data_IF_787226977678
#
_entry.id   IF_787226977678
#
_cell.length_a   1.000
_cell.length_b   1.000
_cell.length_c   1.000
_cell.angle_alpha   90.00
_cell.angle_beta   90.00
_cell.angle_gamma   90.00
#
_symmetry.space_group_name_H-M   'P 1'
#
loop_
_entity.id
_entity.type
_entity.pdbx_description
1 polymer ?
#
# COMPACT_ATOMS: atom_id res chain seq x y z
N UNK A 1 -3.19 -0.65 -6.03
CA UNK A 1 -2.96 -2.46 -6.33
C UNK A 1 -4.13 -2.92 -7.01
N UNK A 2 -5.60 -3.53 -6.51
CA UNK A 2 -6.70 -4.24 -7.38
C UNK A 2 -6.88 -3.15 -8.30
N UNK A 3 -7.10 -1.56 -7.93
CA UNK A 3 -7.38 -0.54 -8.43
C UNK A 3 -5.84 0.52 -8.68
N UNK A 4 -6.28 1.04 -9.59
CA UNK A 4 -5.20 2.34 -10.27
C UNK A 4 -5.54 3.37 -8.78
N UNK A 5 -4.51 3.74 -8.03
CA UNK A 5 -4.35 4.73 -7.19
C UNK A 5 -3.01 6.04 -7.62
N UNK A 6 -3.29 6.90 -7.27
CA UNK A 6 -2.76 8.01 -7.60
C UNK A 6 -1.53 8.19 -5.86
N UNK A 7 -0.42 8.91 -6.71
CA UNK A 7 0.32 9.72 -5.16
C UNK A 7 -0.24 10.57 -5.10
N UNK A 8 -0.55 11.41 -3.77
CA UNK A 8 -0.92 12.64 -3.44
C UNK A 8 0.23 13.64 -3.94
N UNK A 9 -0.26 15.17 -4.38
CA UNK A 9 0.35 15.87 -4.47
C UNK A 9 1.32 16.22 -3.50
N UNK A 10 1.24 16.13 -1.94
CA UNK A 10 1.90 16.07 -1.10
C UNK A 10 2.86 15.38 -0.55
N UNK A 11 3.25 14.53 -1.94
CA UNK A 11 4.30 13.50 -2.30
C UNK A 11 5.80 14.56 -2.14
N UNK A 12 5.57 15.84 -2.32
CA UNK A 12 6.75 16.27 -2.45
C UNK A 12 7.48 16.68 -1.02
N UNK A 13 6.30 16.92 -0.06
CA UNK A 13 7.39 16.72 1.51
C UNK A 13 7.78 15.59 2.24
N UNK A 14 7.03 14.18 1.42
CA UNK A 14 8.23 13.14 1.62
C UNK A 14 9.38 13.24 0.85
N UNK A 15 9.23 13.64 -0.03
CA UNK A 15 10.56 13.84 -0.71
C UNK A 15 11.63 14.95 -0.26
N UNK A 16 11.03 15.92 0.22
CA UNK A 16 12.41 16.78 0.96
C UNK A 16 12.46 15.68 2.34
N UNK A 17 11.75 15.10 2.88
CA UNK A 17 11.98 14.05 4.33
C UNK A 17 12.95 13.34 3.73
N UNK A 18 13.12 12.47 2.50
CA UNK A 18 13.89 11.92 2.29
C UNK A 18 14.99 12.45 1.51
N UNK A 19 15.91 13.85 1.45
CA UNK A 19 16.62 14.77 1.14
C UNK A 19 17.23 14.86 2.10
N UNK A 20 16.53 15.60 3.44
CA UNK A 20 16.83 15.48 5.14
C UNK A 20 17.62 13.95 5.21
N UNK A 21 16.88 13.00 5.28
CA UNK A 21 17.55 12.03 5.54
C UNK A 21 19.20 11.55 4.44
N UNK A 22 19.42 11.59 3.26
CA UNK A 22 20.00 11.76 2.31
C UNK A 22 21.24 12.78 3.27
N UNK A 23 20.91 14.04 3.64
CA UNK A 23 21.93 15.05 3.96
C UNK A 23 22.61 14.74 5.17
N UNK A 24 21.73 14.21 6.43
CA UNK A 24 22.34 13.53 7.65
C UNK A 24 22.81 12.74 7.17
N UNK A 25 22.61 11.70 6.35
CA UNK A 25 23.27 10.23 6.56
C UNK A 25 24.90 10.40 5.76
N UNK A 26 24.59 10.64 4.71
CA UNK A 26 26.14 11.14 3.73
C UNK A 26 26.79 11.77 4.77
N UNK A 27 26.58 12.89 5.61
CA UNK A 27 27.71 13.88 6.28
C UNK A 27 27.65 12.61 7.61
N UNK A 28 27.15 12.41 8.33
CA UNK A 28 27.17 11.42 9.43
C UNK A 28 28.45 10.01 8.91
N UNK A 29 28.14 9.62 7.79
CA UNK A 29 29.06 8.34 6.90
C UNK A 29 30.01 8.97 6.76
N UNK A 30 30.45 10.43 6.64
CA UNK A 30 31.42 10.98 6.21
C UNK A 30 32.96 10.35 6.89
N UNK A 31 34.30 10.39 6.45
CA UNK A 31 35.24 9.36 7.19
C UNK A 31 36.07 10.59 8.21
N UNK A 32 35.55 11.86 8.39
CA UNK A 32 36.18 13.15 9.08
C UNK A 32 34.91 12.96 10.22
N UNK A 33 33.99 12.63 9.94
CA UNK A 33 32.58 12.84 11.06
C UNK A 33 32.51 11.78 12.30
N UNK A 34 33.10 12.14 13.38
CA UNK A 34 33.16 11.37 14.70
C UNK A 34 32.32 11.76 15.55
N UNK A 35 31.75 11.16 16.38
CA UNK A 35 30.77 11.13 17.62
C UNK A 35 30.50 12.70 18.27
N UNK A 36 31.89 12.88 18.07
CA UNK A 36 32.17 14.03 19.56
C UNK A 36 31.89 15.41 18.53
N UNK A 37 32.02 15.27 16.82
CA UNK A 37 31.29 16.58 16.05
C UNK A 37 29.83 16.45 15.95
N UNK A 38 29.34 15.74 15.92
CA UNK A 38 27.96 16.09 15.89
C UNK A 38 26.94 16.21 17.28
N UNK A 39 26.90 17.65 16.95
CA UNK A 39 25.97 18.53 17.59
C UNK A 39 24.85 18.66 16.89
N UNK A 40 23.76 19.78 17.81
CA UNK A 40 22.63 19.98 17.22
C UNK A 40 23.06 21.29 16.19
N UNK A 41 23.93 22.10 15.95
CA UNK A 41 24.53 23.26 15.20
C UNK A 41 25.02 22.57 14.12
N UNK A 42 26.02 21.45 14.44
CA UNK A 42 26.38 20.80 12.97
C UNK A 42 25.11 19.96 12.41
N UNK A 43 24.40 19.72 13.20
CA UNK A 43 22.65 19.23 12.35
C UNK A 43 22.36 20.29 11.30
N UNK A 44 21.89 21.26 11.67
CA UNK A 44 21.52 22.61 11.62
C UNK A 44 22.36 23.21 10.51
N UNK A 45 23.78 22.91 10.29
CA UNK A 45 24.51 23.35 9.13
C UNK A 45 24.23 21.98 7.98
N UNK A 46 24.35 20.65 8.54
CA UNK A 46 23.84 20.36 7.51
C UNK A 46 22.95 20.16 6.63
N UNK A 47 21.75 20.21 7.09
CA UNK A 47 20.65 20.15 6.88
C UNK A 47 19.57 22.23 6.37
N UNK A 48 19.96 22.96 7.13
CA UNK A 48 20.02 24.12 7.05
C UNK A 48 19.92 25.18 5.30
N UNK A 49 21.03 24.32 4.35
CA UNK A 49 20.39 24.76 3.13
C UNK A 49 18.95 23.92 2.89
N UNK A 50 18.42 22.73 2.61
CA UNK A 50 17.33 22.47 2.36
C UNK A 50 15.93 23.14 3.28
N UNK A 51 16.73 24.51 3.67
CA UNK A 51 15.28 25.29 4.49
C UNK A 51 14.70 24.85 5.78
N UNK A 52 15.50 23.98 6.05
CA UNK A 52 14.77 23.16 7.04
C UNK A 52 13.86 24.64 8.32
N UNK A 53 12.99 24.04 9.06
CA UNK A 53 12.49 24.81 10.40
C UNK A 53 13.65 24.57 11.45
N UNK A 54 14.67 25.85 12.14
CA UNK A 54 15.43 25.42 13.40
C UNK A 54 14.70 25.11 14.29
N UNK A 55 13.65 25.91 14.70
CA UNK A 55 12.98 25.55 16.28
C UNK A 55 12.51 23.98 16.06
N UNK A 56 12.05 23.71 15.10
CA UNK A 56 11.31 21.98 14.99
C UNK A 56 13.43 21.22 14.60
N UNK A 57 13.93 21.13 14.28
CA UNK A 57 15.27 20.39 13.78
C UNK A 57 15.28 20.53 15.41
N UNK A 58 15.91 21.64 16.20
CA UNK A 58 16.37 21.76 17.46
C UNK A 58 15.55 20.71 18.63
N UNK A 59 14.34 20.70 18.34
CA UNK A 59 13.45 19.40 18.83
C UNK A 59 13.33 18.35 18.30
N UNK A 60 13.27 18.06 17.43
CA UNK A 60 13.60 17.03 16.60
C UNK A 60 15.17 16.15 17.33
N UNK A 61 16.12 16.87 17.67
CA UNK A 61 17.46 16.20 18.19
C UNK A 61 17.25 15.80 19.54
N UNK A 62 16.63 16.54 20.25
CA UNK A 62 15.46 16.10 21.54
C UNK A 62 14.97 15.37 21.81
N UNK A 63 14.21 14.74 20.84
CA UNK A 63 12.79 13.69 20.93
C UNK A 63 13.72 12.43 20.74
N UNK A 64 13.12 11.57 22.07
CA UNK A 64 13.87 10.11 22.50
C UNK A 64 12.64 9.22 21.52
N UNK A 65 13.21 7.56 21.80
CA UNK A 65 12.33 6.45 21.26
C UNK A 65 13.37 5.81 21.89
N UNK A 66 12.55 4.97 23.09
CA UNK A 66 13.61 4.06 23.61
C UNK A 66 14.49 5.01 24.78
N UNK A 67 14.46 5.67 24.89
CA UNK A 67 15.09 6.55 25.46
C UNK A 67 16.65 7.14 25.05
N UNK A 68 16.24 6.92 24.05
CA UNK A 68 17.65 7.56 22.86
C UNK A 68 16.89 8.63 22.43
N UNK A 69 17.76 10.03 22.65
CA UNK A 69 17.35 11.16 21.61
C UNK A 69 17.96 10.54 19.95
N UNK A 70 17.71 11.56 19.21
CA UNK A 70 17.61 11.53 17.64
C UNK A 70 19.53 11.86 17.40
N UNK A 71 19.92 12.81 18.63
CA UNK A 71 21.48 13.16 18.58
C UNK A 71 21.73 12.29 18.82
N UNK A 72 21.84 11.07 19.84
CA UNK A 72 22.59 10.13 20.65
C UNK A 72 22.57 9.24 19.17
N UNK A 73 21.28 8.71 18.83
CA UNK A 73 21.55 8.06 17.05
C UNK A 73 22.51 8.32 16.01
N UNK A 74 22.08 9.49 16.04
CA UNK A 74 23.29 10.47 15.17
C UNK A 74 24.54 10.21 15.58
N UNK A 75 24.94 10.80 16.63
CA UNK A 75 26.56 10.45 17.25
C UNK A 75 27.02 8.41 17.02
N UNK A 76 25.75 7.58 16.80
CA UNK A 76 25.54 6.37 16.79
C UNK A 76 26.59 6.12 15.70
N UNK A 77 25.77 6.38 14.36
CA UNK A 77 26.31 6.33 13.38
C UNK A 77 27.49 7.01 12.73
N UNK A 78 28.10 8.01 13.56
CA UNK A 78 29.06 8.44 12.95
C UNK A 78 30.04 7.89 13.83
N UNK A 79 29.90 7.03 14.82
CA UNK A 79 30.83 5.76 15.71
C UNK A 79 31.20 5.12 14.42
N UNK A 80 30.07 4.32 13.59
CA UNK A 80 30.71 2.82 13.15
C UNK A 80 32.10 3.54 12.21
N UNK A 81 32.59 2.49 12.32
CA UNK A 81 33.59 2.23 11.05
C UNK A 81 33.72 2.21 9.71
N UNK A 82 34.54 2.92 9.25
CA UNK A 82 34.60 3.12 7.77
C UNK A 82 34.08 2.26 6.61
N UNK A 83 34.03 0.78 6.75
CA UNK A 83 33.61 -0.01 6.31
C UNK A 83 31.81 0.14 6.09
N UNK A 84 31.04 0.04 7.53
CA UNK A 84 30.22 0.11 7.66
C UNK A 84 29.38 1.28 6.78
N UNK A 85 30.30 2.31 7.44
CA UNK A 85 29.75 4.01 7.20
C UNK A 85 29.95 3.47 5.26
N UNK A 86 30.71 3.07 4.43
CA UNK A 86 30.09 3.18 3.24
C UNK A 86 29.47 2.26 2.53
N UNK A 87 29.42 1.15 3.18
CA UNK A 87 27.70 -0.25 3.39
C UNK A 87 26.81 0.92 3.01
N UNK A 88 26.22 1.64 4.20
CA UNK A 88 25.34 2.30 4.85
C UNK A 88 24.87 3.23 3.28
N UNK A 89 25.65 4.03 2.70
CA UNK A 89 25.50 5.00 1.95
C UNK A 89 24.94 4.15 0.27
N UNK A 90 25.91 3.22 0.53
CA UNK A 90 25.75 2.42 -0.84
C UNK A 90 23.93 1.76 -1.03
N UNK A 91 23.74 1.45 0.19
CA UNK A 91 22.65 0.37 0.69
C UNK A 91 21.46 1.44 -0.02
N UNK A 92 21.34 3.21 1.13
CA UNK A 92 20.48 3.93 0.92
C UNK A 92 20.56 4.37 -0.62
N UNK A 93 21.28 4.58 -1.27
CA UNK A 93 21.77 4.95 -2.38
C UNK A 93 21.20 4.14 -3.22
N UNK A 94 21.20 2.86 -3.63
CA UNK A 94 20.39 1.79 -3.91
C UNK A 94 19.19 1.50 -4.06
N UNK A 95 18.51 1.91 -2.66
CA UNK A 95 17.16 1.31 -2.40
C UNK A 95 16.15 2.66 -2.63
N UNK A 96 16.91 3.90 -2.76
CA UNK A 96 16.18 5.05 -3.29
C UNK A 96 15.63 5.23 -4.88
N UNK A 97 16.04 4.28 -5.35
CA UNK A 97 15.74 3.63 -6.63
C UNK A 97 14.68 2.58 -7.12
N UNK A 98 13.78 2.98 -6.01
CA UNK A 98 12.50 2.12 -5.95
C UNK A 98 11.66 1.49 -7.35
N UNK A 99 11.66 2.75 -8.04
CA UNK A 99 11.06 2.57 -9.58
C UNK A 99 11.61 1.40 -10.42
N UNK A 100 13.50 1.26 -10.22
CA UNK A 100 14.26 0.17 -10.87
C UNK A 100 13.73 -1.14 -10.07
N UNK A 101 13.29 -1.71 -9.34
CA UNK A 101 12.71 -2.48 -8.71
C UNK A 101 11.55 -3.32 -9.84
N UNK A 102 11.21 -2.31 -10.18
CA UNK A 102 9.52 -2.41 -10.83
C UNK A 102 9.56 -2.67 -12.59
N UNK A 103 11.05 -2.23 -13.05
CA UNK A 103 10.99 -2.31 -14.19
C UNK A 103 11.53 -3.97 -15.15
N UNK A 104 9.75 -3.83 -15.94
CA UNK A 104 9.86 -5.53 -16.59
C UNK A 104 10.83 -5.86 -17.44
N UNK A 105 11.58 -4.70 -18.24
CA UNK A 105 12.81 -5.05 -19.40
C UNK A 105 14.16 -4.47 -18.52
N UNK A 106 14.52 -4.67 -17.68
CA UNK A 106 15.94 -4.24 -16.65
C UNK A 106 16.72 -5.29 -17.49
N UNK A 107 17.83 -5.03 -17.89
CA UNK A 107 19.00 -6.43 -17.99
C UNK A 107 19.30 -7.24 -16.65
N UNK A 108 19.25 -6.68 -15.36
CA UNK A 108 19.21 -7.01 -14.34
C UNK A 108 18.56 -6.15 -13.19
N UNK A 109 18.36 -7.38 -11.90
CA UNK A 109 16.99 -7.05 -11.41
C UNK A 109 17.89 -6.69 -10.32
N UNK A 110 16.69 -5.40 -10.25
CA UNK A 110 17.13 -4.11 -8.78
C UNK A 110 16.64 -4.92 -7.66
N UNK A 111 17.24 -5.93 -7.00
CA UNK A 111 16.42 -6.19 -5.76
C UNK A 111 17.51 -5.57 -4.39
N UNK A 112 16.58 -4.74 -3.93
CA UNK A 112 16.56 -4.13 -2.55
C UNK A 112 17.33 -4.97 -1.36
N UNK A 113 18.47 -3.50 -1.27
CA UNK A 113 19.31 -4.18 0.11
C UNK A 113 18.85 -4.07 1.05
N UNK A 114 18.18 -3.26 1.81
CA UNK A 114 17.33 -3.31 2.93
C UNK A 114 18.74 -3.15 4.16
N UNK A 115 18.01 -3.78 5.47
CA UNK A 115 19.55 -4.00 6.50
C UNK A 115 20.08 -5.04 6.44
N UNK A 116 19.81 -6.14 5.41
CA UNK A 116 20.69 -7.93 5.58
C UNK A 116 21.67 -7.63 4.58
N UNK A 117 22.15 -6.30 3.40
CA UNK A 117 22.82 -5.77 3.37
C UNK A 117 24.45 -5.23 4.56
N UNK A 118 24.21 -4.80 5.93
CA UNK A 118 24.56 -4.63 6.71
C UNK A 118 25.07 -5.75 7.44
N UNK A 119 26.30 -5.46 8.29
CA UNK A 119 26.49 -6.00 9.08
C UNK A 119 25.78 -6.38 10.89
N UNK A 120 25.90 -7.33 11.11
CA UNK A 120 24.57 -7.83 12.47
C UNK A 120 24.39 -6.42 13.27
N UNK A 121 25.19 -5.86 13.77
CA UNK A 121 26.29 -5.60 14.45
C UNK A 121 25.75 -4.01 14.99
N UNK A 122 25.11 -3.24 13.45
CA UNK A 122 25.23 -2.34 12.82
C UNK A 122 23.70 -2.08 12.33
N UNK A 123 22.82 -3.27 12.06
CA UNK A 123 21.74 -3.01 11.08
C UNK A 123 20.61 -2.31 12.36
N UNK A 124 20.71 -2.21 13.93
CA UNK A 124 19.80 -1.87 14.64
C UNK A 124 19.84 -0.41 14.81
N UNK A 125 21.37 -0.21 14.67
CA UNK A 125 21.32 1.23 14.48
C UNK A 125 21.02 1.99 14.00
N UNK A 126 20.84 1.56 12.56
CA UNK A 126 20.58 2.18 11.15
C UNK A 126 19.17 1.95 11.49
N UNK A 127 18.40 1.20 11.50
CA UNK A 127 17.37 0.88 11.70
C UNK A 127 16.61 2.04 12.58
N UNK A 128 16.80 2.06 13.72
CA UNK A 128 16.48 2.92 14.61
C UNK A 128 17.08 4.79 14.32
N UNK A 129 17.84 4.77 13.48
CA UNK A 129 17.84 6.15 13.09
C UNK A 129 16.83 6.71 12.27
N UNK A 130 16.61 6.19 11.29
CA UNK A 130 15.92 6.14 10.12
C UNK A 130 14.53 5.78 10.24
N UNK A 131 13.85 5.09 11.68
CA UNK A 131 12.79 5.09 12.17
C UNK A 131 12.35 6.58 12.64
N UNK A 132 13.11 7.44 13.02
CA UNK A 132 12.89 8.73 13.81
C UNK A 132 12.19 9.34 12.97
N UNK A 133 12.00 9.39 11.47
CA UNK A 133 11.71 10.31 10.56
C UNK A 133 10.10 9.69 10.27
N UNK A 134 9.98 8.46 10.39
CA UNK A 134 8.39 7.94 10.42
C UNK A 134 7.85 8.12 11.76
N UNK A 135 8.31 7.03 12.60
CA UNK A 135 8.07 7.45 13.96
C UNK A 135 9.43 7.90 15.19
N UNK A 136 8.89 9.17 15.60
CA UNK A 136 8.19 9.59 15.63
C UNK A 136 7.56 10.92 15.00
N UNK A 137 8.13 11.63 13.62
CA UNK A 137 8.36 12.86 13.42
C UNK A 137 6.92 12.62 12.54
N UNK A 138 6.46 11.76 11.68
CA UNK A 138 5.55 12.01 10.92
C UNK A 138 4.16 12.16 11.74
N UNK A 139 4.36 11.35 12.77
CA UNK A 139 3.28 11.49 13.91
C UNK A 139 2.75 12.60 14.63
N UNK A 140 4.14 13.43 15.32
CA UNK A 140 4.43 14.34 15.96
C UNK A 140 4.24 15.38 15.03
N UNK A 141 4.08 15.73 13.50
CA UNK A 141 4.12 16.31 12.73
C UNK A 141 5.23 16.99 12.42
N UNK A 142 5.86 17.15 11.02
CA UNK A 142 6.94 18.14 10.58
C UNK A 142 6.38 19.29 10.46
N UNK A 143 7.24 20.42 10.00
CA UNK A 143 7.18 21.48 10.01
C UNK A 143 8.13 21.86 8.42
N UNK A 144 7.21 21.27 7.39
CA UNK A 144 7.85 21.13 5.71
C UNK A 144 7.86 22.55 5.07
N UNK A 145 8.95 22.63 4.31
CA UNK A 145 8.99 24.28 3.87
C UNK A 145 8.00 24.34 2.68
N UNK A 146 7.21 25.72 2.44
CA UNK A 146 6.53 25.83 1.38
C UNK A 146 6.53 27.33 0.81
N UNK A 147 5.81 27.79 -0.24
CA UNK A 147 6.45 28.94 -0.74
C UNK A 147 6.57 30.55 -0.07
N UNK A 148 6.20 30.66 0.98
CA UNK A 148 6.31 31.54 2.03
C UNK A 148 7.24 31.60 3.27
N UNK A 149 6.70 30.12 4.15
CA UNK A 149 7.30 29.99 5.30
C UNK A 149 7.43 28.16 5.66
N UNK A 150 6.43 27.90 6.81
CA UNK A 150 6.54 26.28 6.63
C UNK A 150 4.78 26.11 6.77
N UNK A 151 4.45 24.68 6.60
CA UNK A 151 3.96 24.05 7.17
C UNK A 151 3.32 22.92 7.01
N UNK A 152 2.66 22.45 8.45
CA UNK A 152 2.24 21.48 9.40
C UNK A 152 2.04 19.97 7.93
N UNK A 153 2.45 19.08 8.35
CA UNK A 153 2.64 17.76 7.54
C UNK A 153 2.82 16.85 8.43
N UNK A 154 1.99 15.65 8.70
CA UNK A 154 1.73 14.70 9.21
C UNK A 154 1.34 13.47 8.36
N UNK A 155 1.14 12.42 9.23
CA UNK A 155 0.94 11.24 8.76
C UNK A 155 -1.06 11.03 8.33
N UNK A 156 -1.47 12.02 9.11
CA UNK A 156 -2.91 12.34 8.90
C UNK A 156 -3.29 13.16 7.94
N UNK A 157 -2.62 14.18 7.19
CA UNK A 157 -2.48 15.14 6.07
C UNK A 157 -2.18 14.40 4.46
N UNK A 158 -0.96 13.36 4.78
CA UNK A 158 -0.56 12.51 3.95
C UNK A 158 -2.24 11.13 3.46
N UNK A 159 -2.82 11.16 4.32
CA UNK A 159 -3.96 10.09 4.54
C UNK A 159 -5.35 11.19 3.64
N UNK A 160 -5.34 12.11 4.27
CA UNK A 160 -6.35 13.00 4.07
C UNK A 160 -5.58 13.36 1.92
N UNK A 161 -5.19 13.81 2.35
CA UNK A 161 -4.58 14.24 0.40
C UNK A 161 -4.24 12.87 -0.29
N UNK A 162 -4.17 11.97 -0.14
CA UNK A 162 -4.69 10.64 -0.94
C UNK A 162 -6.08 10.18 -0.74
N UNK A 163 -6.87 10.23 -0.20
CA UNK A 163 -8.32 10.35 0.19
C UNK A 163 -8.65 11.49 -1.37
N UNK A 164 -8.39 12.75 -0.70
CA UNK A 164 -8.91 13.72 -2.12
C UNK A 164 -8.56 13.67 -3.40
N UNK A 165 -7.45 13.12 -3.87
CA UNK A 165 -6.38 12.27 -4.80
C UNK A 165 -7.14 11.28 -5.71
N UNK A 166 -7.40 10.75 -5.30
CA UNK A 166 -7.69 9.66 -5.47
C UNK A 166 -9.26 9.39 -5.63
N UNK A 167 -9.89 10.61 -5.58
CA UNK A 167 -11.71 11.46 -5.89
C UNK A 167 -12.76 10.77 -5.49
N UNK A 168 -13.71 11.32 -5.88
CA UNK A 168 -15.24 10.91 -5.07
C UNK A 168 -16.11 10.53 -6.03
N UNK A 169 -17.13 9.86 -4.93
CA UNK A 169 -17.95 8.98 -6.09
C UNK A 169 -18.97 9.71 -6.56
N UNK A 170 -20.34 9.33 -7.05
CA UNK A 170 -21.33 9.88 -7.90
C UNK A 170 -22.14 11.18 -6.84
N UNK A 171 -22.02 11.34 -5.47
CA UNK A 171 -22.55 11.70 -4.46
C UNK A 171 -21.91 13.43 -4.21
N UNK A 172 -20.59 12.78 -4.68
CA UNK A 172 -19.32 13.76 -4.23
C UNK A 172 -18.84 13.45 -2.78
N UNK A 173 -18.71 11.99 -2.34
CA UNK A 173 -18.38 11.71 -1.09
C UNK A 173 -16.82 11.32 -1.72
N UNK A 174 -15.73 11.16 -0.57
CA UNK A 174 -14.63 11.10 -1.07
C UNK A 174 -14.31 9.34 -0.86
N UNK A 175 -13.72 9.08 -2.36
CA UNK A 175 -13.12 7.28 -2.18
C UNK A 175 -13.09 6.75 -1.24
N UNK A 176 -13.03 5.79 -1.05
CA UNK A 176 -12.87 4.73 0.67
C UNK A 176 -12.79 3.62 0.32
N UNK A 177 -11.93 2.96 -0.68
CA UNK A 177 -11.83 1.81 -1.66
C UNK A 177 -10.01 1.43 -1.13
N UNK A 178 -9.93 0.33 -0.56
CA UNK A 178 -8.81 -0.11 -0.18
C UNK A 178 -7.90 -0.59 -1.39
N UNK A 179 -6.58 -0.20 -2.02
CA UNK A 179 -6.47 -0.60 -2.97
C UNK A 179 -5.72 -2.12 -3.24
N UNK A 180 -5.65 -2.53 -1.95
CA UNK A 180 -5.16 -3.91 -2.10
C UNK A 180 -6.35 -4.92 -1.84
N UNK A 181 -7.48 -5.10 -0.91
CA UNK A 181 -8.42 -5.60 -1.25
C UNK A 181 -9.82 -5.38 -1.69
N UNK A 182 -10.19 -4.17 -2.83
CA UNK A 182 -11.21 -3.68 -2.78
C UNK A 182 -12.28 -3.29 -2.06
N UNK A 183 -11.86 -3.42 -0.25
CA UNK A 183 -12.43 -3.29 0.52
C UNK A 183 -12.87 -1.78 0.99
N UNK A 184 -13.68 -1.52 2.12
CA UNK A 184 -13.39 -0.03 2.39
C UNK A 184 -12.50 0.09 2.74
N UNK A 185 -11.73 1.31 2.57
CA UNK A 185 -10.56 1.88 3.14
C UNK A 185 -10.46 2.41 5.03
N UNK A 186 -12.19 2.58 5.53
CA UNK A 186 -12.27 2.82 6.66
C UNK A 186 -11.19 3.78 7.25
N UNK A 187 -10.82 3.33 8.61
CA UNK A 187 -9.51 4.64 9.58
C UNK A 187 -8.26 4.16 8.84
N UNK A 188 -7.83 4.46 7.55
CA UNK A 188 -7.23 4.23 6.84
C UNK A 188 -5.56 4.40 7.55
N UNK A 189 -4.71 3.03 7.08
CA UNK A 189 -3.28 2.90 7.74
C UNK A 189 -2.31 3.61 6.78
N UNK A 190 -1.88 4.23 6.73
CA UNK A 190 -0.32 4.49 6.02
C UNK A 190 0.44 2.82 6.21
N UNK A 191 0.36 2.27 5.07
CA UNK A 191 1.53 0.70 5.17
C UNK A 191 2.69 1.41 4.55
N UNK A 192 3.60 0.42 5.12
CA UNK A 192 4.93 0.57 4.66
C UNK A 192 4.89 -0.73 3.42
N UNK A 193 5.08 -0.33 2.01
CA UNK A 193 4.88 -1.67 1.44
C UNK A 193 6.38 -2.57 1.60
N UNK A 194 7.37 -1.88 2.10
CA UNK A 194 8.38 -2.75 2.27
C UNK A 194 8.50 -2.38 3.75
N UNK A 195 8.41 -3.01 4.82
CA UNK A 195 8.56 -2.76 6.05
C UNK A 195 9.78 -2.18 6.52
N UNK A 196 9.79 -0.94 7.38
CA UNK A 196 10.73 -0.02 8.04
C UNK A 196 11.32 -0.57 8.66
N UNK A 197 11.02 -2.06 9.28
CA UNK A 197 12.17 -2.91 10.39
C UNK A 197 12.90 -3.22 9.16
N UNK A 198 12.81 -3.34 8.12
CA UNK A 198 14.00 -4.08 6.93
C UNK A 198 14.18 -3.70 6.26
N UNK A 199 13.67 -2.73 5.70
CA UNK A 199 13.96 -1.31 4.65
C UNK A 199 13.85 0.17 5.17
N UNK A 200 14.45 0.49 6.12
CA UNK A 200 14.56 1.54 6.85
C UNK A 200 14.67 2.47 5.76
N UNK A 201 15.38 2.49 5.28
CA UNK A 201 15.56 3.56 3.56
C UNK A 201 14.87 3.79 2.99
N UNK A 202 13.58 2.90 2.90
CA UNK A 202 12.35 3.55 2.46
C UNK A 202 11.08 3.67 3.36
N UNK A 203 11.59 4.60 4.75
CA UNK A 203 10.81 4.52 5.43
C UNK A 203 9.82 6.02 5.42
N UNK A 204 10.31 6.55 4.60
CA UNK A 204 9.85 8.11 4.31
C UNK A 204 9.35 8.35 2.78
N UNK A 205 9.65 7.42 1.65
CA UNK A 205 9.87 6.99 -0.02
C UNK A 205 8.30 7.29 -0.16
N UNK A 206 8.21 8.67 -0.94
CA UNK A 206 6.57 8.27 -1.47
C UNK A 206 6.05 6.83 -1.73
N UNK A 207 6.65 6.47 -2.13
CA UNK A 207 5.94 5.31 -3.07
C UNK A 207 6.15 4.09 -2.22
N UNK A 208 6.75 4.13 -1.22
CA UNK A 208 6.93 3.19 -0.04
C UNK A 208 5.10 3.20 0.57
N UNK A 209 4.99 4.77 0.86
CA UNK A 209 3.91 4.44 1.77
C UNK A 209 2.13 4.41 0.52
N UNK A 210 1.61 3.67 1.61
CA UNK A 210 -0.04 3.59 0.86
C UNK A 210 -1.02 3.26 2.42
N UNK A 211 -1.82 4.29 2.20
CA UNK A 211 -2.77 4.13 2.55
C UNK A 211 -3.93 3.27 2.13
N UNK A 212 -4.01 2.48 3.23
CA UNK A 212 -5.04 1.07 3.00
C UNK A 212 -5.99 0.60 4.57
N UNK A 213 -6.67 -0.48 4.03
CA UNK A 213 -7.29 -0.77 5.60
C UNK A 213 -6.56 -1.93 6.67
N UNK A 214 -6.96 -1.06 7.88
CA UNK A 214 -7.13 -1.74 9.01
C UNK A 214 -6.42 -3.15 8.89
N UNK A 215 -7.50 -4.18 8.63
CA UNK A 215 -7.39 -5.29 8.10
C UNK A 215 -6.50 -5.75 7.21
N UNK A 216 -5.90 -5.43 6.33
CA UNK A 216 -4.85 -5.33 5.09
C UNK A 216 -3.56 -5.23 5.91
N UNK A 217 -3.66 -4.10 6.67
CA UNK A 217 -2.31 -3.59 7.19
C UNK A 217 -1.93 -4.84 8.55
N UNK A 218 -3.40 -5.53 9.21
CA UNK A 218 -3.12 -6.20 10.44
C UNK A 218 -1.87 -7.27 9.86
N UNK A 219 -1.53 -7.96 11.28
CA UNK A 219 -0.42 -9.13 11.15
C UNK A 219 -1.13 -10.30 10.87
N UNK A 220 -1.80 -10.55 10.76
CA UNK A 220 -2.65 -11.69 10.16
C UNK A 220 -2.64 -11.56 8.57
N UNK A 221 -2.54 -10.09 8.02
CA UNK A 221 -2.29 -10.37 6.20
C UNK A 221 -1.08 -9.47 6.06
N UNK A 222 -0.89 -8.42 5.93
CA UNK A 222 0.28 -8.08 5.30
C UNK A 222 1.48 -7.88 6.61
N UNK A 223 0.93 -6.92 7.25
CA UNK A 223 1.68 -6.55 8.33
C UNK A 223 3.52 -6.15 8.51
N UNK A 224 4.10 -7.08 9.15
CA UNK A 224 5.63 -6.84 8.54
C UNK A 224 6.18 -7.37 7.43
N UNK A 225 5.78 -8.56 7.03
CA UNK A 225 6.04 -9.33 5.64
C UNK A 225 5.99 -8.07 4.49
N UNK A 226 7.65 -8.53 4.20
CA UNK A 226 7.43 -8.01 2.44
C UNK A 226 6.96 -8.89 1.33
N UNK A 227 6.09 -7.99 0.70
CA UNK A 227 6.22 -8.48 -0.90
C UNK A 227 7.23 -9.03 -1.69
N UNK A 228 8.17 -9.86 -1.31
CA UNK A 228 9.45 -9.98 -1.87
C UNK A 228 8.95 -11.74 -1.90
N UNK A 229 9.67 -12.17 -2.92
CA UNK A 229 10.00 -13.34 -3.22
C UNK A 229 11.55 -14.00 -3.17
N UNK A 230 11.72 -14.23 -1.70
CA UNK A 230 13.15 -13.66 -0.88
C UNK A 230 13.85 -15.19 -1.62
N UNK A 231 15.23 -14.29 -1.97
CA UNK A 231 16.07 -15.57 -2.83
C UNK A 231 15.91 -16.08 -3.96
N UNK A 232 14.78 -15.71 -5.16
CA UNK A 232 14.83 -15.34 -5.86
C UNK A 232 15.54 -14.24 -6.87
N UNK A 233 16.13 -14.70 -8.01
CA UNK A 233 16.74 -13.80 -8.88
C UNK A 233 16.68 -12.33 -8.74
N UNK A 234 15.01 -12.35 -9.09
CA UNK A 234 14.51 -11.38 -9.32
C UNK A 234 13.41 -11.13 -8.53
N UNK A 235 13.40 -10.71 -7.06
CA UNK A 235 12.80 -11.06 -5.80
C UNK A 235 11.20 -10.49 -6.15
N UNK A 236 11.13 -9.13 -6.69
CA UNK A 236 10.18 -8.10 -6.93
C UNK A 236 9.10 -9.08 -8.24
N UNK A 237 9.54 -9.70 -9.07
CA UNK A 237 9.03 -9.96 -10.54
C UNK A 237 7.99 -10.80 -10.06
N UNK A 238 7.58 -11.55 -9.46
CA UNK A 238 6.32 -12.25 -8.82
C UNK A 238 5.07 -10.97 -7.54
N UNK A 239 5.39 -9.84 -8.07
CA UNK A 239 4.84 -8.85 -7.34
C UNK A 239 4.38 -7.68 -8.15
N UNK A 240 3.14 -7.35 -7.51
CA UNK A 240 2.35 -6.00 -7.84
C UNK A 240 2.65 -5.06 -6.99
N UNK A 241 2.76 -3.33 -7.63
CA UNK A 241 2.99 -2.62 -6.60
C UNK A 241 1.76 -1.82 -6.74
N UNK A 242 1.51 -0.65 -5.43
CA UNK A 242 0.28 -0.19 -5.80
C UNK A 242 0.23 0.65 -6.74
N UNK A 243 1.83 1.50 -6.89
CA UNK A 243 1.72 2.57 -7.99
C UNK A 243 2.59 2.42 -9.43
N UNK A 244 3.35 1.46 -8.62
CA UNK A 244 4.25 1.16 -10.05
C UNK A 244 4.35 0.20 -10.91
N UNK A 245 3.35 -0.98 -10.95
CA UNK A 245 2.90 -2.08 -11.57
C UNK A 245 1.42 -2.72 -10.08
N UNK A 246 0.35 -1.88 -10.79
CA UNK A 246 -1.03 -1.88 -10.28
C UNK A 246 -1.55 -3.66 -11.28
N UNK A 247 -2.26 -3.68 -10.54
CA UNK A 247 -3.25 -4.77 -11.14
C UNK A 247 -4.27 -4.55 -11.98
N UNK A 248 -4.98 -3.54 -11.99
CA UNK A 248 -6.07 -3.14 -12.60
C UNK A 248 -6.24 -2.88 -13.98
N UNK A 249 -6.96 -4.03 -14.75
CA UNK A 249 -7.25 -4.32 -15.92
C UNK A 249 -6.59 -5.78 -16.43
N UNK A 250 -5.91 -6.11 -15.64
CA UNK A 250 -4.97 -7.12 -15.96
C UNK A 250 -5.65 -8.65 -15.14
N UNK A 251 -6.86 -8.40 -15.00
CA UNK A 251 -7.12 -9.70 -14.24
C UNK A 251 -9.06 -9.80 -14.57
N UNK A 252 -9.47 -10.77 -14.54
CA UNK A 252 -10.58 -10.84 -14.03
C UNK A 252 -11.18 -11.75 -12.74
N UNK A 253 -12.37 -11.67 -12.44
CA UNK A 253 -12.85 -12.27 -10.82
C UNK A 253 -13.83 -13.40 -10.87
N UNK A 254 -13.25 -14.24 -10.87
CA UNK A 254 -13.87 -15.37 -11.34
C UNK A 254 -14.78 -16.63 -9.99
N UNK A 255 -15.84 -17.36 -10.17
CA UNK A 255 -16.22 -17.85 -9.28
C UNK A 255 -16.27 -19.66 -9.11
N UNK A 256 -15.75 -20.03 -8.67
CA UNK A 256 -15.22 -21.73 -7.87
C UNK A 256 -16.13 -22.45 -7.37
N UNK A 257 -16.28 -23.27 -7.70
CA UNK A 257 -16.96 -24.20 -6.06
C UNK A 257 -16.34 -24.68 -4.91
N UNK A 258 -15.77 -24.77 -3.54
CA UNK A 258 -15.15 -25.37 -2.95
C UNK A 258 -16.69 -26.08 -2.00
N UNK A 259 -16.60 -27.15 -1.91
CA UNK A 259 -17.95 -28.59 -1.94
C UNK A 259 -19.00 -27.37 -2.37
N UNK A 260 -19.99 -27.18 -1.38
CA UNK A 260 -21.41 -25.84 -1.47
C UNK A 260 -20.82 -24.85 -1.33
N UNK A 261 -19.62 -23.78 -0.92
CA UNK A 261 -19.59 -22.63 -1.11
C UNK A 261 -18.81 -22.56 -2.31
N UNK A 262 -19.33 -20.95 -3.11
CA UNK A 262 -19.00 -20.17 -4.05
C UNK A 262 -18.15 -19.56 -3.32
N UNK A 263 -16.73 -19.41 -4.11
CA UNK A 263 -15.23 -19.03 -3.68
C UNK A 263 -15.03 -17.70 -4.75
N UNK A 264 -14.85 -16.63 -5.21
CA UNK A 264 -14.27 -15.57 -5.78
C UNK A 264 -12.72 -16.07 -6.09
N UNK A 265 -12.19 -15.95 -6.99
CA UNK A 265 -10.97 -16.21 -7.59
C UNK A 265 -10.41 -15.24 -8.79
N UNK A 266 -8.97 -14.50 -8.52
CA UNK A 266 -8.32 -13.46 -9.03
C UNK A 266 -7.93 -14.84 -10.13
N UNK A 267 -8.04 -14.55 -11.53
CA UNK A 267 -7.53 -14.66 -13.08
C UNK A 267 -7.21 -14.06 -14.00
N UNK A 268 -6.06 -14.49 -14.48
CA UNK A 268 -5.19 -14.15 -15.77
C UNK A 268 -4.46 -14.82 -16.89
N UNK A 269 -4.92 -14.45 -18.21
CA UNK A 269 -4.46 -15.21 -19.02
C UNK A 269 -3.02 -15.11 -19.04
N UNK A 270 -2.68 -14.15 -18.65
CA UNK A 270 -0.51 -14.49 -18.21
C UNK A 270 -0.28 -15.13 -17.41
N UNK A 271 0.70 -15.97 -17.34
CA UNK A 271 1.00 -16.64 -16.27
C UNK A 271 1.99 -16.11 -14.82
N UNK A 272 2.57 -14.95 -15.51
CA UNK A 272 3.32 -14.01 -14.31
C UNK A 272 2.28 -12.95 -13.79
N UNK A 273 1.02 -12.03 -14.58
CA UNK A 273 0.14 -11.90 -13.86
C UNK A 273 -0.22 -12.57 -12.92
N UNK A 274 -0.95 -14.22 -13.65
CA UNK A 274 -1.37 -15.02 -12.37
C UNK A 274 -0.85 -15.34 -11.70
N UNK A 275 0.29 -15.36 -11.61
CA UNK A 275 1.76 -15.29 -10.41
C UNK A 275 1.50 -14.34 -9.45
N UNK A 276 1.25 -13.16 -10.09
CA UNK A 276 0.81 -11.82 -9.15
C UNK A 276 0.35 -11.81 -8.30
N UNK A 277 -0.84 -12.03 -8.71
CA UNK A 277 -2.21 -12.43 -8.62
C UNK A 277 -2.54 -13.72 -7.16
N UNK A 278 -1.92 -14.56 -7.68
CA UNK A 278 -1.96 -15.38 -6.67
C UNK A 278 -1.25 -15.30 -4.94
N UNK A 279 -0.07 -14.45 -5.27
CA UNK A 279 0.89 -13.70 -4.09
C UNK A 279 0.28 -12.42 -3.67
N UNK A 280 -0.74 -11.79 -4.30
CA UNK A 280 -1.33 -10.68 -3.47
C UNK A 280 -2.27 -11.50 -3.11
N UNK A 281 -3.30 -12.30 -3.06
CA UNK A 281 -4.41 -13.05 -2.64
C UNK A 281 -3.64 -13.52 -1.41
N UNK A 282 -2.54 -14.58 -1.18
CA UNK A 282 -2.40 -15.11 -0.16
C UNK A 282 -1.48 -14.45 0.74
N UNK A 283 -1.18 -12.82 0.59
CA UNK A 283 -0.30 -11.71 1.34
C UNK A 283 -1.87 -11.47 2.32
N UNK A 284 -2.80 -10.95 1.70
CA UNK A 284 -3.60 -10.09 1.75
C UNK A 284 -5.15 -11.26 2.41
N UNK A 285 -5.21 -12.43 2.14
CA UNK A 285 -6.06 -13.56 2.61
C UNK A 285 -7.04 -13.11 1.41
N UNK A 286 -7.07 -12.83 0.40
CA UNK A 286 -8.09 -12.44 -0.19
C UNK A 286 -9.35 -14.08 -0.70
N UNK A 287 -9.18 -14.72 -0.61
CA UNK A 287 -10.37 -16.05 -0.82
C UNK A 287 -10.70 -16.06 0.62
N UNK A 288 -10.70 -15.85 1.88
CA UNK A 288 -11.35 -16.03 2.90
C UNK A 288 -12.22 -14.68 2.78
N UNK A 289 -11.37 -13.49 2.66
CA UNK A 289 -11.99 -12.37 3.09
C UNK A 289 -13.45 -12.06 2.51
N UNK A 290 -13.10 -12.41 0.87
CA UNK A 290 -13.57 -11.63 -0.60
C UNK A 290 -14.86 -12.80 -0.50
N UNK A 291 -15.00 -14.35 -0.26
CA UNK A 291 -16.01 -15.03 0.24
C UNK A 291 -16.59 -14.84 1.47
N UNK A 292 -16.43 -14.30 2.21
CA UNK A 292 -17.06 -13.70 3.39
C UNK A 292 -17.92 -12.40 3.31
N UNK A 293 -17.43 -11.48 2.25
CA UNK A 293 -18.14 -10.55 1.57
C UNK A 293 -19.10 -10.97 0.54
N UNK A 294 -18.49 -12.44 -0.23
CA UNK A 294 -19.35 -12.86 -0.97
C UNK A 294 -20.87 -12.99 -0.70
N UNK A 295 -21.08 -13.81 0.80
CA UNK A 295 -21.77 -14.33 1.38
C UNK A 295 -23.14 -12.94 1.51
N UNK A 296 -22.58 -11.75 1.71
CA UNK A 296 -23.44 -10.45 1.79
C UNK A 296 -24.08 -10.44 0.66
N UNK A 297 -22.88 -9.86 -0.30
CA UNK A 297 -23.69 -10.02 -1.76
C UNK A 297 -24.88 -10.42 -2.48
N UNK A 298 -24.35 -12.13 -1.94
CA UNK A 298 -25.71 -12.95 -2.56
C UNK A 298 -27.20 -12.47 -2.07
N UNK A 299 -26.96 -12.36 -0.70
CA UNK A 299 -28.17 -11.87 0.47
C UNK A 299 -28.75 -10.46 -0.39
N UNK A 300 -28.00 -9.56 -1.15
CA UNK A 300 -28.44 -8.32 -1.10
C UNK A 300 -28.91 -8.95 -2.67
N UNK A 301 -28.47 -9.69 -3.76
CA UNK A 301 -28.73 -10.19 -5.11
C UNK A 301 -30.24 -10.85 -4.54
N UNK A 302 -30.32 -12.02 -3.81
CA UNK A 302 -31.61 -12.48 -3.49
C UNK A 302 -32.52 -11.57 -2.87
N UNK A 303 -32.08 -10.73 -2.22
CA UNK A 303 -33.48 -9.08 -1.93
C UNK A 303 -33.82 -8.73 -3.13
N UNK A 304 -32.89 -8.44 -4.42
CA UNK A 304 -33.30 -7.69 -5.17
C UNK A 304 -34.22 -8.57 -6.11
N UNK A 305 -33.66 -10.14 -6.00
CA UNK A 305 -34.70 -10.51 -7.06
C UNK A 305 -36.25 -10.60 -6.28
N UNK A 306 -36.31 -11.19 -5.24
CA UNK A 306 -37.39 -10.91 -4.16
C UNK A 306 -38.57 -9.92 -4.74
N UNK A 307 -37.67 -8.61 -4.76
CA UNK A 307 -38.72 -7.07 -5.38
C UNK A 307 -39.11 -7.26 -6.66
N UNK A 308 -38.22 -7.53 -7.54
CA UNK A 308 -38.67 -8.03 -8.80
C UNK A 308 -39.95 -8.63 -9.07
N UNK A 309 -39.87 -10.38 -8.32
CA UNK A 309 -40.67 -11.11 -7.98
C UNK A 309 -42.30 -10.93 -7.52
N UNK A 310 -42.22 -9.76 -6.50
CA UNK A 310 -43.03 -9.15 -6.02
C UNK A 310 -44.21 -8.06 -6.90
N UNK A 311 -42.84 -7.17 -7.86
CA UNK A 311 -43.55 -6.27 -9.00
C UNK A 311 -44.46 -7.30 -10.27
N UNK A 312 -43.75 -7.85 -10.19
CA UNK A 312 -44.44 -9.11 -11.39
C UNK A 312 -45.35 -10.24 -10.63
N UNK A 313 -45.45 -10.36 -9.70
CA UNK A 313 -46.62 -11.33 -8.83
C UNK A 313 -46.27 -12.81 -9.39
N UNK A 314 -44.92 -12.79 -9.87
CA UNK A 314 -44.24 -14.83 -10.13
C UNK A 314 -42.70 -14.53 -10.44
N UNK A 315 -41.95 -15.86 -10.58
CA UNK A 315 -40.83 -15.77 -10.57
C UNK A 315 -40.68 -15.15 -11.84
N UNK A 316 -38.97 -14.63 -11.96
CA UNK A 316 -38.53 -14.40 -13.46
C UNK A 316 -38.27 -15.30 -14.37
N UNK A 317 -39.05 -15.34 -15.33
CA UNK A 317 -38.33 -16.03 -16.52
C UNK A 317 -37.00 -16.14 -16.56
N UNK A 318 -35.97 -17.14 -17.24
CA UNK A 318 -34.52 -17.31 -17.32
C UNK A 318 -34.13 -16.29 -17.79
N UNK A 319 -34.48 -15.72 -19.41
CA UNK A 319 -34.62 -14.29 -20.28
C UNK A 319 -34.57 -13.13 -19.28
N UNK A 320 -35.84 -13.15 -18.38
CA UNK A 320 -35.55 -11.86 -17.37
C UNK A 320 -34.93 -11.70 -16.29
N UNK A 321 -34.52 -12.92 -15.47
CA UNK A 321 -33.11 -13.30 -14.62
C UNK A 321 -32.04 -12.83 -15.39
N UNK A 322 -31.52 -13.13 -16.86
CA UNK A 322 -30.38 -12.74 -17.27
C UNK A 322 -30.22 -11.05 -17.27
N UNK A 323 -31.41 -10.81 -17.57
CA UNK A 323 -31.26 -9.13 -18.54
C UNK A 323 -31.51 -8.38 -17.07
N UNK A 324 -31.83 -8.47 -15.99
CA UNK A 324 -31.69 -7.79 -14.94
C UNK A 324 -30.45 -7.76 -14.01
N UNK A 325 -29.75 -9.19 -14.46
CA UNK A 325 -27.82 -9.95 -13.95
C UNK A 325 -27.32 -8.36 -14.85
N UNK A 326 -27.47 -8.66 -16.08
CA UNK A 326 -26.45 -7.46 -17.21
C UNK A 326 -26.66 -6.05 -16.84
N UNK A 327 -28.10 -5.83 -16.25
CA UNK A 327 -28.67 -4.52 -16.39
C UNK A 327 -28.00 -4.08 -15.10
N UNK A 328 -28.05 -4.49 -13.87
CA UNK A 328 -27.38 -4.48 -12.60
C UNK A 328 -25.89 -3.99 -12.88
N UNK A 329 -25.14 -5.37 -13.40
CA UNK A 329 -23.83 -5.35 -13.54
C UNK A 329 -23.43 -3.95 -14.38
N UNK A 330 -24.21 -3.18 -15.44
CA UNK A 330 -23.87 -2.00 -16.11
C UNK A 330 -24.22 -0.90 -15.18
N UNK A 331 -24.75 -1.18 -14.09
CA UNK A 331 -25.57 0.16 -13.24
C UNK A 331 -24.52 0.40 -12.31
N UNK A 332 -23.52 -0.56 -12.32
CA UNK A 332 -22.21 -0.52 -11.05
C UNK A 332 -20.93 -0.46 -12.02
N UNK A 333 -20.58 -0.99 -13.24
CA UNK A 333 -19.46 -0.28 -13.72
C UNK A 333 -18.70 0.89 -13.28
N UNK A 334 -18.76 1.45 -13.38
CA UNK A 334 -18.61 3.15 -12.72
C UNK A 334 -18.18 2.98 -11.78
N UNK A 335 -19.13 2.42 -10.68
CA UNK A 335 -18.43 2.27 -8.90
C UNK A 335 -17.48 1.14 -8.98
N UNK A 336 -16.54 0.74 -9.80
CA UNK A 336 -15.80 -0.16 -9.15
C UNK A 336 -13.92 0.92 -9.08
N UNK A 337 -13.60 0.23 -8.44
CA UNK A 337 -12.75 1.19 -7.60
C UNK A 337 -13.58 2.22 -6.72
N UNK A 338 -14.25 2.71 -6.57
CA UNK A 338 -14.99 3.98 -6.08
C UNK A 338 -16.22 3.34 -4.68
N UNK A 339 -16.77 2.25 -5.07
CA UNK A 339 -17.43 1.88 -3.46
C UNK A 339 -17.02 0.61 -3.60
N UNK A 340 -17.05 0.00 -2.25
CA UNK A 340 -16.29 -1.29 -1.84
C UNK A 340 -17.54 -2.56 -2.51
N UNK A 341 -15.88 -2.85 -2.62
CA UNK A 341 -16.62 -4.38 -2.78
C UNK A 341 -17.16 -4.78 -4.39
N UNK A 342 -17.22 -3.59 -4.90
CA UNK A 342 -17.65 -3.69 -6.49
C UNK A 342 -17.14 -4.87 -7.68
N UNK A 343 -15.92 -5.03 -7.52
CA UNK A 343 -15.23 -6.09 -8.40
C UNK A 343 -16.15 -7.21 -7.96
N UNK A 344 -16.26 -7.79 -6.73
CA UNK A 344 -17.24 -8.95 -6.58
C UNK A 344 -18.64 -9.19 -6.75
N UNK A 345 -19.40 -8.08 -7.11
CA UNK A 345 -20.09 -7.73 -6.88
C UNK A 345 -20.63 -7.67 -8.48
N UNK A 346 -20.08 -7.36 -9.37
CA UNK A 346 -19.78 -6.81 -10.78
C UNK A 346 -19.57 -8.46 -11.66
N UNK A 347 -18.50 -9.01 -11.21
CA UNK A 347 -18.04 -10.26 -11.44
C UNK A 347 -19.52 -11.16 -10.74
N UNK A 348 -20.03 -11.10 -10.29
CA UNK A 348 -20.86 -11.99 -9.48
C UNK A 348 -22.10 -11.85 -11.16
N UNK A 349 -22.74 -10.43 -10.90
CA UNK A 349 -23.67 -10.46 -11.76
C UNK A 349 -23.44 -10.56 -13.25
N UNK A 350 -22.20 -10.69 -13.66
CA UNK A 350 -21.76 -10.87 -15.18
C UNK A 350 -21.56 -12.07 -15.44
N UNK A 351 -21.00 -12.98 -15.14
CA UNK A 351 -21.28 -14.37 -14.77
C UNK A 351 -22.85 -14.99 -14.37
N UNK A 352 -23.75 -15.00 -13.58
CA UNK A 352 -24.88 -14.73 -13.43
C UNK A 352 -25.62 -14.48 -15.29
N UNK A 353 -24.87 -13.79 -15.52
CA UNK A 353 -25.95 -12.62 -16.70
C UNK A 353 -25.24 -14.09 -18.05
N UNK A 354 -24.02 -14.83 -18.44
CA UNK A 354 -23.43 -15.55 -19.02
C UNK A 354 -23.79 -16.95 -18.37
N UNK A 355 -24.51 -16.82 -17.97
CA UNK A 355 -25.44 -18.30 -17.50
C UNK A 355 -23.61 -19.75 -17.05
N UNK A 356 -22.98 -18.57 -16.00
CA UNK A 356 -21.98 -19.60 -15.62
C UNK A 356 -22.51 -20.47 -14.68
N UNK A 357 -22.65 -22.00 -14.75
CA UNK A 357 -23.14 -22.67 -13.82
C UNK A 357 -22.81 -22.97 -12.92
N UNK A 358 -21.33 -22.34 -12.03
CA UNK A 358 -21.57 -22.28 -10.79
C UNK A 358 -22.49 -21.13 -9.86
N UNK A 359 -22.57 -20.05 -10.88
CA UNK A 359 -23.31 -18.92 -10.42
C UNK A 359 -25.35 -18.84 -10.74
N UNK A 360 -25.22 -18.86 -12.13
CA UNK A 360 -26.52 -18.94 -12.41
C UNK A 360 -27.36 -19.37 -12.10
N UNK A 361 -27.30 -21.46 -11.78
CA UNK A 361 -28.26 -22.52 -11.02
C UNK A 361 -28.59 -22.33 -9.39
N UNK A 362 -27.71 -21.52 -9.08
CA UNK A 362 -28.07 -21.14 -7.80
C UNK A 362 -29.04 -19.82 -7.42
N UNK A 363 -28.69 -18.76 -8.37
CA UNK A 363 -29.90 -17.81 -8.77
C UNK A 363 -31.70 -18.19 -9.16
N UNK A 364 -30.84 -19.15 -10.32
CA UNK A 364 -32.27 -19.51 -10.69
C UNK A 364 -32.95 -20.40 -9.47
N UNK A 365 -32.44 -21.70 -8.88
CA UNK A 365 -33.21 -22.09 -7.91
C UNK A 365 -33.91 -21.23 -6.99
N UNK A 366 -33.24 -20.41 -6.70
CA UNK A 366 -33.78 -18.88 -5.71
C UNK A 366 -34.74 -18.69 -6.19
N UNK A 367 -34.75 -18.27 -7.40
CA UNK A 367 -35.67 -17.09 -8.02
C UNK A 367 -37.18 -18.58 -8.24
N UNK A 368 -36.92 -19.81 -8.23
CA UNK A 368 -37.86 -20.75 -8.32
C UNK A 368 -38.93 -21.36 -7.42
N UNK A 369 -37.76 -21.30 -5.80
CA UNK A 369 -37.93 -21.68 -4.70
C UNK A 369 -38.72 -20.32 -3.48
N UNK A 370 -38.70 -18.91 -3.82
CA UNK A 370 -39.27 -18.11 -2.93
C UNK A 370 -40.10 -17.46 -3.63
#
# INVERSE_FOLDING_TARGET
MLHRVKLPACETHLRWIVELQRALITALCDAHCHPGDVTIEWALNVVGPLGVDVAWLRRFCTWSKDKITFLARMQQIAGLDAETKGLILAAFDHDQKLEAAFADDAEQPHNLMGLSSLPAGSAPVVQAFFEMFYDPALYRGYRVPNASDFEPFSRQTFVDAFIEENGHDRNNNPVRVCAMCDGDLGNAEVDHYYPKGQYPFLSCHPQNLVPICSDCNSTANKGEKPPLSAGEPDENRGWFHPYLRPAAGLFDVEFQRDGSRLVPVLRSSDDLTQTRLVNHTRLFNLDKRWSDRLAHRVQATQRRIRKEKQRRRRALQRDELIEKLRSWAEDIEADLGIIPNVLIERAYFSQGADENPDVFEELMLFNEQG
#
